data_IF_874014803516
#
_entry.id   IF_874014803516
#
_cell.length_a   1.000
_cell.length_b   1.000
_cell.length_c   1.000
_cell.angle_alpha   90.00
_cell.angle_beta   90.00
_cell.angle_gamma   90.00
#
_symmetry.space_group_name_H-M   'P 1'
#
loop_
_entity.id
_entity.type
_entity.pdbx_description
1 polymer ?
#
# COMPACT_ATOMS: atom_id res chain seq x y z
N UNK A 1 -3.02 -50.70 -64.97
CA UNK A 1 -2.14 -49.54 -64.87
C UNK A 1 -2.79 -48.36 -64.58
N UNK A 2 -2.41 -48.12 -63.01
CA UNK A 2 -2.85 -47.00 -62.29
C UNK A 2 -3.65 -45.51 -62.82
N UNK A 3 -4.76 -45.69 -62.39
CA UNK A 3 -5.36 -44.04 -62.36
C UNK A 3 -5.87 -43.78 -60.80
N UNK A 4 -5.42 -42.63 -60.00
CA UNK A 4 -5.69 -43.15 -58.85
C UNK A 4 -6.68 -41.42 -58.61
N UNK A 5 -7.88 -41.67 -58.26
CA UNK A 5 -8.76 -40.17 -58.30
C UNK A 5 -8.84 -40.12 -56.80
N UNK A 6 -7.99 -38.87 -56.69
CA UNK A 6 -8.41 -38.26 -55.45
C UNK A 6 -9.73 -37.41 -55.32
N UNK A 7 -10.68 -37.96 -54.04
CA UNK A 7 -11.57 -37.28 -53.41
C UNK A 7 -11.53 -36.32 -52.75
N UNK A 8 -11.12 -35.27 -53.07
CA UNK A 8 -11.25 -33.95 -52.26
C UNK A 8 -12.22 -33.61 -51.83
N UNK A 9 -12.04 -34.00 -50.19
CA UNK A 9 -13.60 -33.57 -49.38
C UNK A 9 -12.98 -32.39 -48.74
N UNK A 10 -13.43 -30.88 -48.89
CA UNK A 10 -13.45 -30.04 -48.35
C UNK A 10 -14.13 -29.69 -47.44
N UNK A 11 -13.14 -30.31 -46.23
CA UNK A 11 -13.89 -29.91 -44.70
C UNK A 11 -13.93 -28.38 -44.37
N UNK A 12 -14.51 -27.43 -44.21
CA UNK A 12 -15.05 -26.23 -43.46
C UNK A 12 -15.53 -26.27 -42.37
N UNK A 13 -14.74 -26.99 -41.35
CA UNK A 13 -15.26 -26.72 -39.88
C UNK A 13 -14.89 -25.30 -39.55
N UNK A 14 -16.22 -24.93 -39.33
CA UNK A 14 -16.67 -23.80 -38.36
C UNK A 14 -15.37 -23.39 -36.70
N UNK A 15 -14.88 -22.29 -37.00
CA UNK A 15 -14.42 -21.39 -35.79
C UNK A 15 -15.21 -21.36 -34.84
N UNK A 16 -15.96 -22.01 -34.08
CA UNK A 16 -16.95 -21.38 -32.45
C UNK A 16 -15.52 -19.83 -32.26
N UNK A 17 -16.07 -19.10 -32.36
CA UNK A 17 -15.55 -18.17 -31.33
C UNK A 17 -16.00 -18.40 -29.86
N UNK A 18 -15.39 -18.89 -29.07
CA UNK A 18 -15.82 -19.27 -27.61
C UNK A 18 -15.43 -17.56 -27.04
N UNK A 19 -16.76 -17.09 -27.13
CA UNK A 19 -16.61 -15.39 -26.40
C UNK A 19 -16.57 -16.03 -25.11
N UNK A 20 -15.42 -16.27 -24.59
CA UNK A 20 -15.20 -15.99 -23.44
C UNK A 20 -15.52 -15.32 -22.72
N UNK A 21 -16.78 -15.38 -21.78
CA UNK A 21 -17.62 -14.37 -21.08
C UNK A 21 -16.26 -13.91 -19.85
N UNK A 22 -15.56 -12.68 -20.24
CA UNK A 22 -14.58 -12.22 -19.40
C UNK A 22 -15.35 -12.08 -17.98
N UNK A 23 -14.66 -13.13 -16.88
CA UNK A 23 -15.65 -12.91 -15.73
C UNK A 23 -15.04 -11.76 -14.79
N UNK A 24 -15.65 -10.89 -15.01
CA UNK A 24 -15.45 -9.45 -14.12
C UNK A 24 -16.02 -9.81 -12.97
N UNK A 25 -14.64 -9.29 -12.31
CA UNK A 25 -14.77 -9.22 -10.37
C UNK A 25 -15.67 -7.91 -9.97
N UNK A 26 -15.99 -8.61 -8.98
CA UNK A 26 -16.89 -7.58 -8.40
C UNK A 26 -15.54 -6.21 -7.62
N UNK A 27 -15.13 -5.56 -8.16
CA UNK A 27 -14.27 -4.48 -7.87
C UNK A 27 -14.67 -3.53 -6.34
N UNK A 28 -16.03 -3.27 -6.65
CA UNK A 28 -16.86 -2.63 -5.46
C UNK A 28 -16.68 -3.67 -4.42
N UNK A 29 -16.66 -4.77 -4.32
CA UNK A 29 -16.58 -5.80 -3.35
C UNK A 29 -15.29 -5.78 -2.51
N UNK A 30 -14.40 -5.61 -3.49
CA UNK A 30 -12.85 -6.44 -2.97
C UNK A 30 -12.30 -4.39 -2.50
N UNK A 31 -12.63 -3.49 -3.04
CA UNK A 31 -12.42 -1.94 -2.39
C UNK A 31 -12.80 -2.05 -1.01
N UNK A 32 -14.45 -2.84 -0.66
CA UNK A 32 -14.94 -2.95 0.15
C UNK A 32 -14.15 -3.63 1.50
N UNK A 33 -13.94 -4.84 1.06
CA UNK A 33 -13.13 -5.69 1.51
C UNK A 33 -12.00 -5.13 2.27
N UNK A 34 -11.06 -4.60 1.40
CA UNK A 34 -9.58 -3.96 1.32
C UNK A 34 -9.51 -3.01 2.62
N UNK A 35 -10.92 -2.10 2.37
CA UNK A 35 -10.90 -1.04 3.92
C UNK A 35 -11.35 -1.56 5.03
N UNK A 36 -12.05 -2.68 5.57
CA UNK A 36 -12.55 -3.87 6.39
C UNK A 36 -11.09 -4.35 6.81
N UNK A 37 -10.03 -5.04 6.05
CA UNK A 37 -8.75 -5.36 6.60
C UNK A 37 -8.16 -4.31 7.14
N UNK A 38 -7.74 -3.18 6.37
CA UNK A 38 -7.27 -2.00 7.24
C UNK A 38 -7.85 -1.96 8.20
N UNK A 39 -8.89 -1.66 8.63
CA UNK A 39 -10.29 -1.57 10.48
C UNK A 39 -9.40 -2.66 11.01
N UNK A 40 -9.34 -4.01 10.69
CA UNK A 40 -8.79 -5.17 10.78
C UNK A 40 -7.43 -4.96 11.95
N UNK A 41 -6.75 -4.24 10.86
CA UNK A 41 -5.38 -3.32 11.94
C UNK A 41 -5.17 -2.38 12.61
N UNK A 42 -6.29 -2.13 12.91
CA UNK A 42 -6.54 -0.81 13.51
C UNK A 42 -5.62 -1.11 15.60
N UNK A 43 -5.06 -0.67 16.04
CA UNK A 43 -4.37 -0.61 17.67
C UNK A 43 -5.38 0.43 18.10
N UNK A 44 -5.16 0.42 19.44
CA UNK A 44 -5.97 1.41 20.45
C UNK A 44 -7.67 1.11 21.07
N UNK A 45 -8.15 1.83 21.03
CA UNK A 45 -9.33 1.78 21.85
C UNK A 45 -10.44 1.74 20.25
N UNK A 46 -11.02 0.93 20.07
CA UNK A 46 -11.54 0.49 18.90
C UNK A 46 -13.16 1.17 18.56
N UNK A 47 -13.99 1.62 17.43
CA UNK A 47 -15.05 2.54 17.51
C UNK A 47 -16.13 1.67 17.51
N UNK A 48 -17.84 1.75 18.19
CA UNK A 48 -18.09 0.91 18.77
C UNK A 48 -19.53 0.27 17.33
N UNK A 49 -18.79 0.72 16.41
CA UNK A 49 -19.38 0.33 14.89
C UNK A 49 -18.32 -0.48 14.18
N UNK A 50 -17.35 -1.34 14.77
CA UNK A 50 -16.17 -1.65 14.17
C UNK A 50 -16.86 -2.77 13.40
N UNK A 51 -16.55 -2.89 12.15
CA UNK A 51 -16.89 -4.42 10.93
C UNK A 51 -15.82 -5.54 11.80
N UNK A 52 -15.03 -5.54 11.49
CA UNK A 52 -14.29 -6.86 11.98
C UNK A 52 -14.82 -7.54 13.87
N UNK A 53 -15.26 -8.42 13.80
CA UNK A 53 -16.24 -8.87 15.06
C UNK A 53 -15.60 -9.19 16.13
N UNK A 54 -14.40 -10.06 15.34
CA UNK A 54 -13.22 -10.49 15.98
C UNK A 54 -11.90 -9.95 16.78
N UNK A 55 -12.38 -8.47 16.32
CA UNK A 55 -10.95 -7.22 17.08
C UNK A 55 -11.59 -6.67 18.10
N UNK A 56 -11.00 -6.57 19.20
CA UNK A 56 -10.89 -5.92 20.62
C UNK A 56 -10.17 -4.59 20.88
N UNK A 57 -10.22 -3.95 21.78
CA UNK A 57 -9.56 -2.46 22.38
C UNK A 57 -8.14 -3.35 22.69
N UNK A 58 -7.05 -2.74 22.09
CA UNK A 58 -5.77 -3.29 22.70
C UNK A 58 -4.44 -2.24 22.22
N UNK A 59 -3.46 -2.70 23.16
CA UNK A 59 -2.34 -1.64 23.25
C UNK A 59 -3.16 -0.27 23.79
N UNK A 60 -3.66 0.06 25.26
CA UNK A 60 -3.91 0.84 25.77
C UNK A 60 -3.07 1.70 26.41
N UNK A 61 -2.07 1.04 26.60
CA UNK A 61 -1.32 1.88 28.14
C UNK A 61 0.23 2.30 26.70
N UNK A 62 -0.06 2.43 25.23
CA UNK A 62 1.44 2.89 24.76
C UNK A 62 1.76 3.85 24.61
N UNK A 63 2.97 4.06 25.16
CA UNK A 63 3.63 5.73 25.36
C UNK A 63 3.65 6.05 26.76
N UNK A 64 2.98 4.84 27.75
CA UNK A 64 2.65 5.70 29.30
C UNK A 64 4.53 5.13 30.06
N UNK A 65 5.30 4.59 29.39
CA UNK A 65 6.35 4.26 29.89
C UNK A 65 7.46 5.52 29.64
N UNK A 66 7.11 6.27 28.39
CA UNK A 66 7.73 7.34 27.93
C UNK A 66 6.90 8.58 28.41
N UNK A 67 6.08 9.04 29.30
CA UNK A 67 5.14 9.91 29.78
C UNK A 67 4.55 10.46 28.52
N UNK A 68 3.90 9.80 27.97
CA UNK A 68 2.74 10.35 26.33
C UNK A 68 1.97 9.18 25.89
N UNK A 69 0.77 9.86 25.44
CA UNK A 69 -0.39 8.93 24.64
C UNK A 69 0.19 7.86 23.64
N UNK A 70 0.29 7.58 23.34
CA UNK A 70 0.64 6.89 21.66
C UNK A 70 -0.48 5.52 21.15
N UNK A 71 -1.60 5.53 22.18
CA UNK A 71 -3.10 4.61 21.97
C UNK A 71 -3.49 5.10 20.38
N UNK A 72 -3.67 4.26 19.84
CA UNK A 72 -4.05 4.41 18.49
C UNK A 72 -3.01 3.69 17.30
N UNK A 73 -3.56 4.12 16.03
CA UNK A 73 -2.54 3.94 14.80
C UNK A 73 -3.28 2.22 14.30
N UNK A 74 -1.93 1.88 13.34
CA UNK A 74 -2.63 0.56 12.58
C UNK A 74 -0.99 -0.60 13.26
N UNK A 75 -1.43 -1.61 13.27
CA UNK A 75 -0.34 -2.48 13.62
C UNK A 75 -0.07 -3.19 12.20
N UNK A 76 0.98 -3.05 11.61
CA UNK A 76 1.78 -2.64 10.36
C UNK A 76 1.29 -4.06 9.57
N UNK A 77 1.14 -5.59 10.14
CA UNK A 77 1.46 -6.71 9.44
C UNK A 77 0.28 -7.89 9.96
N UNK A 78 1.12 -9.05 10.28
CA UNK A 78 0.77 -10.25 11.14
C UNK A 78 1.43 -9.84 12.68
N UNK A 79 1.58 -8.71 12.76
CA UNK A 79 2.63 -8.87 14.18
C UNK A 79 1.69 -7.70 14.53
N UNK A 80 1.70 -7.36 16.16
CA UNK A 80 1.36 -6.41 17.10
C UNK A 80 2.50 -4.53 17.35
N UNK A 81 3.31 -4.81 16.14
CA UNK A 81 3.93 -3.44 16.35
C UNK A 81 3.99 -2.32 15.44
N UNK A 82 3.68 -1.28 15.66
CA UNK A 82 3.62 -0.63 15.57
C UNK A 82 5.07 0.68 14.70
N UNK A 83 5.38 0.31 13.60
CA UNK A 83 6.05 0.88 13.12
C UNK A 83 5.71 1.90 11.98
N UNK A 84 6.37 2.87 12.41
CA UNK A 84 6.13 4.54 11.57
C UNK A 84 6.26 4.43 10.43
N UNK A 85 7.36 4.03 9.92
CA UNK A 85 8.09 4.25 8.45
C UNK A 85 6.36 3.42 7.35
N UNK A 86 6.25 2.50 7.39
CA UNK A 86 5.42 1.78 6.67
C UNK A 86 3.72 2.67 6.82
N UNK A 87 3.76 2.81 7.88
CA UNK A 87 2.22 3.13 8.55
C UNK A 87 1.78 4.58 7.73
N UNK A 88 3.01 5.68 7.95
CA UNK A 88 3.02 6.52 7.45
C UNK A 88 2.47 6.86 5.70
N UNK A 89 3.81 5.87 5.10
CA UNK A 89 2.91 5.92 3.65
C UNK A 89 1.62 4.55 3.38
N UNK A 90 1.13 4.32 4.20
CA UNK A 90 0.08 3.89 4.11
C UNK A 90 -0.98 4.84 4.04
N UNK A 91 -0.73 5.22 4.91
CA UNK A 91 -1.78 7.02 5.29
C UNK A 91 -1.64 8.02 4.21
N UNK A 92 -0.53 8.04 4.07
CA UNK A 92 -0.59 9.32 2.56
C UNK A 92 -0.75 8.54 1.30
N UNK A 93 -0.68 6.95 0.96
CA UNK A 93 -1.76 6.43 -0.32
C UNK A 93 -2.99 6.24 -0.05
N UNK A 94 -3.70 5.89 1.25
CA UNK A 94 -4.72 6.52 1.34
C UNK A 94 -5.19 7.82 1.17
N UNK A 95 -4.44 8.80 1.48
CA UNK A 95 -4.83 10.28 1.12
C UNK A 95 -4.78 10.14 -0.17
N UNK A 96 -3.59 9.87 -0.82
CA UNK A 96 -3.58 9.84 -2.80
C UNK A 96 -4.65 9.85 -2.99
N UNK A 97 -5.62 7.91 -3.15
CA UNK A 97 -6.65 8.04 -3.50
C UNK A 97 -7.77 8.52 -3.29
N UNK A 98 -7.86 8.82 -1.83
CA UNK A 98 -8.91 9.87 -1.76
C UNK A 98 -8.75 11.01 -2.28
N UNK A 99 -7.78 11.91 -2.53
CA UNK A 99 -7.64 13.08 -3.15
C UNK A 99 -7.87 12.87 -5.09
N UNK A 100 -6.92 11.98 -5.12
CA UNK A 100 -7.15 11.49 -6.78
C UNK A 100 -8.87 10.76 -7.28
N UNK A 101 -9.26 9.73 -6.52
CA UNK A 101 -10.37 9.21 -6.88
C UNK A 101 -11.46 9.70 -6.41
N UNK A 102 -11.78 10.60 -5.77
CA UNK A 102 -13.09 10.82 -5.04
C UNK A 102 -14.23 10.85 -5.27
N UNK A 103 -14.17 10.76 -6.68
CA UNK A 103 -15.21 10.82 -7.39
C UNK A 103 -16.43 9.46 -7.31
N UNK A 104 -15.03 8.22 -7.69
CA UNK A 104 -15.22 6.56 -7.66
C UNK A 104 -15.31 6.22 -6.31
N UNK A 105 -14.61 6.93 -5.09
CA UNK A 105 -15.26 6.46 -4.03
C UNK A 105 -15.90 6.62 -3.39
N UNK A 106 -16.66 8.23 -3.71
CA UNK A 106 -18.02 8.64 -3.04
C UNK A 106 -19.01 7.78 -4.14
N UNK A 107 -19.09 7.55 -5.41
CA UNK A 107 -19.82 6.10 -6.21
C UNK A 107 -20.05 5.10 -5.56
N UNK A 108 -18.56 4.43 -4.81
CA UNK A 108 -18.79 2.98 -4.24
C UNK A 108 -19.12 3.19 -2.84
N UNK A 109 -19.47 4.42 -2.27
CA UNK A 109 -20.12 4.42 -1.14
C UNK A 109 -18.87 4.28 0.08
N UNK A 110 -17.75 3.99 -0.18
CA UNK A 110 -16.45 4.00 0.30
C UNK A 110 -15.89 5.30 1.10
N UNK A 111 -16.29 6.56 0.64
CA UNK A 111 -15.43 7.61 0.87
C UNK A 111 -15.34 7.74 2.29
N UNK A 112 -16.50 7.93 2.93
CA UNK A 112 -16.30 7.91 4.42
C UNK A 112 -15.74 6.90 5.12
N UNK A 113 -15.69 5.67 4.84
CA UNK A 113 -14.80 4.74 5.40
C UNK A 113 -13.06 4.77 4.67
N UNK A 114 -12.79 5.40 4.20
CA UNK A 114 -11.21 5.75 3.85
C UNK A 114 -11.35 7.05 4.57
N UNK A 115 -11.87 8.10 4.58
CA UNK A 115 -11.89 9.32 5.37
C UNK A 115 -11.40 8.57 6.99
N UNK A 116 -12.10 7.61 7.49
CA UNK A 116 -11.78 7.00 8.63
C UNK A 116 -11.20 6.58 9.04
N UNK A 117 -10.53 5.47 7.77
CA UNK A 117 -8.68 5.05 7.62
C UNK A 117 -8.05 6.16 7.89
N UNK A 118 -7.82 7.50 7.03
CA UNK A 118 -6.94 8.37 7.07
C UNK A 118 -6.67 8.89 8.47
N UNK A 119 -8.32 9.42 8.93
CA UNK A 119 -8.11 10.31 10.20
C UNK A 119 -7.46 9.13 11.23
N UNK A 120 -8.11 7.86 11.61
CA UNK A 120 -7.39 7.04 12.30
C UNK A 120 -6.00 6.79 12.41
N UNK A 121 -4.94 6.83 11.21
CA UNK A 121 -3.83 7.21 11.39
C UNK A 121 -3.10 8.37 11.58
N UNK A 122 -3.46 9.67 10.83
CA UNK A 122 -3.15 10.81 11.24
C UNK A 122 -3.44 11.20 12.77
N UNK A 123 -4.70 11.08 13.22
CA UNK A 123 -4.61 11.05 15.05
C UNK A 123 -3.47 10.12 15.66
N UNK A 124 -3.30 9.39 15.38
CA UNK A 124 -1.82 8.98 15.89
C UNK A 124 -0.65 9.49 15.52
N UNK A 125 -0.80 10.27 14.32
CA UNK A 125 0.68 10.98 13.84
C UNK A 125 0.75 12.31 14.99
N UNK A 126 -0.93 12.51 14.92
CA UNK A 126 -0.62 14.27 16.10
C UNK A 126 -0.02 13.50 16.94
N UNK A 127 -0.48 12.73 17.84
CA UNK A 127 -0.26 12.63 19.39
C UNK A 127 1.61 11.93 18.94
N UNK A 128 1.99 11.05 17.86
CA UNK A 128 3.58 10.99 17.80
C UNK A 128 4.34 12.24 17.62
N UNK A 129 4.03 13.45 16.92
CA UNK A 129 4.38 14.34 16.55
C UNK A 129 4.57 15.92 17.44
N UNK A 130 4.09 15.32 18.91
CA UNK A 130 3.79 16.35 19.86
C UNK A 130 4.24 17.29 20.12
N UNK A 131 5.71 17.32 20.00
CA UNK A 131 6.86 17.71 20.32
C UNK A 131 7.84 18.13 19.28
N UNK A 132 8.44 19.36 19.39
CA UNK A 132 9.47 19.92 18.42
C UNK A 132 10.55 19.19 18.10
N UNK A 133 10.86 18.84 17.32
CA UNK A 133 12.04 18.32 16.12
C UNK A 133 12.38 17.20 17.10
N UNK A 134 11.15 16.41 17.39
CA UNK A 134 11.24 14.93 18.39
C UNK A 134 9.22 14.00 17.57
N UNK A 135 10.08 12.92 16.69
CA UNK A 135 9.05 11.94 16.37
C UNK A 135 9.33 10.57 17.03
N UNK A 136 7.99 10.22 17.61
CA UNK A 136 7.75 8.89 18.47
C UNK A 136 7.71 7.66 16.60
N UNK A 137 8.22 7.33 16.44
CA UNK A 137 8.51 6.02 15.57
C UNK A 137 8.35 5.23 15.36
N UNK A 138 8.66 4.31 17.03
CA UNK A 138 7.82 3.11 16.92
C UNK A 138 7.28 2.57 18.03
N UNK A 139 6.15 1.70 18.48
CA UNK A 139 5.94 1.25 19.51
C UNK A 139 5.72 0.02 19.79
N UNK A 140 6.51 -0.72 20.32
CA UNK A 140 6.66 -2.05 19.99
C UNK A 140 8.14 -2.67 20.24
N UNK A 141 8.43 -3.58 21.18
CA UNK A 141 10.07 -4.26 20.83
C UNK A 141 9.38 -5.79 20.12
N UNK A 142 10.22 -5.35 18.43
CA UNK A 142 9.69 -6.38 17.52
C UNK A 142 10.32 -8.01 18.38
N UNK A 143 11.47 -8.14 18.78
CA UNK A 143 12.00 -9.52 19.10
C UNK A 143 10.78 -10.27 20.20
N UNK A 144 10.44 -9.05 21.26
CA UNK A 144 9.85 -9.89 22.07
C UNK A 144 8.36 -9.97 21.52
N UNK A 145 8.04 -9.40 20.33
CA UNK A 145 6.76 -9.43 19.93
C UNK A 145 6.44 -10.45 18.89
N UNK A 146 7.51 -10.59 18.62
CA UNK A 146 7.81 -11.97 17.54
C UNK A 146 8.31 -12.90 17.95
N UNK A 147 8.62 -12.90 19.31
CA UNK A 147 8.61 -14.34 20.77
C UNK A 147 7.50 -14.97 21.20
N UNK A 148 6.19 -14.66 20.56
CA UNK A 148 4.43 -14.50 21.13
C UNK A 148 3.85 -14.19 20.19
N UNK A 149 2.76 -15.63 19.97
CA UNK A 149 2.30 -15.82 18.39
C UNK A 149 1.08 -15.55 19.14
N UNK A 150 0.26 -14.30 19.39
CA UNK A 150 -0.75 -13.64 20.27
C UNK A 150 -1.69 -12.62 19.86
N UNK A 151 -2.81 -12.75 20.36
CA UNK A 151 -3.77 -11.97 19.21
C UNK A 151 -3.32 -10.13 20.19
N UNK A 152 -3.77 -8.72 19.52
CA UNK A 152 -3.12 -8.16 20.16
C UNK A 152 -4.04 -7.44 21.24
N UNK A 153 -5.09 -8.16 21.77
CA UNK A 153 -5.80 -7.90 23.03
C UNK A 153 -5.43 -8.49 24.33
N UNK A 154 -4.60 -9.58 23.43
CA UNK A 154 -3.67 -10.76 24.64
C UNK A 154 -1.82 -10.15 25.05
N UNK A 155 -1.97 -9.46 24.23
CA UNK A 155 -0.51 -9.21 23.88
C UNK A 155 0.09 -8.53 25.45
N UNK A 156 1.19 -9.27 26.06
CA UNK A 156 2.47 -9.12 27.34
C UNK A 156 3.75 -8.69 26.75
N UNK A 157 4.15 -8.62 25.28
CA UNK A 157 5.30 -8.11 25.21
C UNK A 157 5.43 -6.92 25.52
N UNK A 158 7.02 -6.53 25.09
CA UNK A 158 7.20 -5.06 25.63
C UNK A 158 7.02 -4.21 24.77
N UNK A 159 6.32 -3.24 25.21
CA UNK A 159 5.80 -1.74 23.97
C UNK A 159 7.00 -1.19 24.50
N UNK A 160 7.75 -1.01 24.00
CA UNK A 160 9.21 -0.26 23.82
C UNK A 160 8.64 1.09 23.07
N UNK A 161 8.94 2.33 23.66
CA UNK A 161 9.12 3.45 21.94
C UNK A 161 10.36 3.46 22.00
N UNK A 162 10.55 3.51 20.17
CA UNK A 162 11.40 4.37 19.93
C UNK A 162 10.69 5.83 19.16
N UNK A 163 12.28 6.69 18.95
CA UNK A 163 11.88 8.26 18.56
C UNK A 163 13.62 8.83 17.89
N UNK A 164 13.10 9.27 17.46
CA UNK A 164 13.95 10.23 16.29
C UNK A 164 14.06 11.84 17.11
N UNK A 165 14.87 11.99 17.11
CA UNK A 165 14.89 13.61 17.67
C UNK A 165 16.60 14.45 17.05
N UNK A 166 16.98 15.88 17.24
CA UNK A 166 17.61 16.51 16.63
C UNK A 166 19.46 15.77 16.60
N UNK A 167 19.21 14.60 17.58
CA UNK A 167 20.64 14.01 18.29
C UNK A 167 20.68 12.35 17.47
N UNK A 168 19.36 11.93 17.21
CA UNK A 168 18.92 10.89 16.19
C UNK A 168 18.35 10.94 15.48
N UNK A 169 18.79 11.38 13.96
CA UNK A 169 18.15 11.75 12.89
C UNK A 169 17.33 10.69 12.03
N UNK A 170 15.91 10.91 11.62
CA UNK A 170 15.50 9.66 10.98
C UNK A 170 14.42 10.39 9.59
N UNK A 171 15.44 11.07 8.95
CA UNK A 171 14.69 11.53 7.94
C UNK A 171 13.63 11.27 7.27
N UNK A 172 13.71 9.93 6.60
CA UNK A 172 13.13 8.93 5.64
C UNK A 172 11.56 8.96 6.52
N UNK A 173 11.44 8.65 7.48
CA UNK A 173 10.31 8.07 8.35
C UNK A 173 9.45 9.99 8.91
N UNK A 174 10.41 11.07 9.39
CA UNK A 174 9.99 12.48 9.02
C UNK A 174 9.14 12.93 8.45
N UNK A 175 9.87 12.80 7.10
CA UNK A 175 9.25 12.92 5.66
C UNK A 175 8.03 12.58 5.15
N UNK A 176 8.48 11.03 5.52
CA UNK A 176 7.22 10.63 5.27
C UNK A 176 5.73 10.92 5.77
N UNK A 177 6.02 10.91 7.02
CA UNK A 177 4.87 11.12 8.26
C UNK A 177 4.65 12.70 7.61
N UNK A 178 5.31 13.73 7.24
CA UNK A 178 4.95 15.04 6.59
C UNK A 178 4.35 14.78 5.54
N UNK A 179 4.61 13.85 4.57
CA UNK A 179 3.88 13.78 3.04
C UNK A 179 2.33 13.13 3.51
N UNK A 180 2.62 11.87 4.64
CA UNK A 180 0.89 11.43 4.81
C UNK A 180 0.03 12.76 5.62
N UNK A 181 0.27 13.33 6.78
CA UNK A 181 0.11 14.71 7.25
C UNK A 181 -0.65 15.85 6.17
N UNK A 182 0.37 16.15 5.55
CA UNK A 182 0.15 16.97 4.20
C UNK A 182 -0.84 16.49 3.33
N UNK A 183 -0.74 15.21 2.83
CA UNK A 183 -1.85 15.00 2.00
C UNK A 183 -3.17 14.20 2.47
N UNK A 184 -3.33 14.09 3.70
CA UNK A 184 -4.55 14.11 4.16
C UNK A 184 -5.04 15.33 4.42
N UNK A 185 -4.78 16.78 4.57
CA UNK A 185 -5.20 17.89 4.61
C UNK A 185 -5.39 18.71 3.72
N UNK A 186 -5.20 18.13 2.44
CA UNK A 186 -6.06 18.43 1.58
C UNK A 186 -7.22 17.69 1.61
N UNK A 187 -7.45 16.42 2.02
CA UNK A 187 -8.42 15.70 2.04
C UNK A 187 -9.69 15.90 2.77
N UNK A 188 -9.42 16.35 3.94
CA UNK A 188 -9.86 16.66 5.08
C UNK A 188 -10.12 18.38 4.99
N UNK A 189 -9.60 19.50 3.61
CA UNK A 189 -10.04 20.53 4.07
C UNK A 189 -11.44 21.08 3.74
N UNK A 190 -12.19 20.34 2.93
CA UNK A 190 -14.08 20.34 2.80
C UNK A 190 -14.80 19.50 3.78
N UNK A 191 -14.15 18.86 4.45
CA UNK A 191 -14.61 17.94 5.67
C UNK A 191 -14.69 18.38 6.97
N UNK A 192 -13.17 18.55 7.55
CA UNK A 192 -13.15 19.47 8.60
C UNK A 192 -11.85 20.41 8.37
N UNK A 193 -11.94 21.83 8.31
CA UNK A 193 -11.17 22.92 7.94
C UNK A 193 -9.92 22.82 9.55
N UNK A 194 -10.41 22.40 10.28
CA UNK A 194 -9.53 22.78 11.79
C UNK A 194 -9.23 21.81 11.76
N UNK A 195 -9.10 20.58 11.98
CA UNK A 195 -8.45 19.33 11.24
C UNK A 195 -7.47 19.40 10.33
N UNK A 196 -7.89 19.78 9.29
CA UNK A 196 -7.26 19.95 8.08
C UNK A 196 -5.90 21.02 8.06
N UNK A 197 -6.41 21.86 8.84
CA UNK A 197 -5.10 23.13 9.32
C UNK A 197 -4.22 22.54 10.65
N UNK A 198 -4.22 21.41 11.40
CA UNK A 198 -3.43 21.17 12.40
C UNK A 198 -2.75 20.27 11.64
N UNK A 199 -3.16 19.19 10.65
CA UNK A 199 -2.69 18.61 10.15
C UNK A 199 -1.26 19.07 8.96
N UNK A 200 -1.67 20.01 8.38
CA UNK A 200 -1.12 20.94 7.87
C UNK A 200 0.12 21.64 8.19
N UNK A 201 -0.26 22.21 9.79
CA UNK A 201 0.94 23.09 10.79
C UNK A 201 1.86 21.66 11.18
N UNK A 202 1.69 20.24 11.38
CA UNK A 202 2.33 19.83 11.87
C UNK A 202 2.77 19.12 11.02
N UNK A 203 2.66 18.65 9.66
CA UNK A 203 3.30 18.41 8.04
C UNK A 203 4.65 19.48 8.20
N UNK A 204 4.14 20.57 8.05
CA UNK A 204 5.20 21.28 7.90
C UNK A 204 6.81 21.75 8.64
N UNK A 205 6.04 21.38 10.09
CA UNK A 205 6.85 21.30 11.33
C UNK A 205 8.12 20.09 11.20
N UNK A 206 7.38 18.41 10.79
CA UNK A 206 7.89 17.71 10.34
C UNK A 206 8.59 17.46 8.95
N UNK A 207 8.41 18.28 8.33
CA UNK A 207 9.75 18.37 7.35
C UNK A 207 10.39 19.48 7.35
N UNK A 208 10.46 20.02 8.01
CA UNK A 208 11.52 21.32 8.43
C UNK A 208 12.17 20.37 9.14
N UNK A 209 11.84 19.54 10.18
CA UNK A 209 12.70 18.98 11.16
C UNK A 209 13.64 17.54 10.30
N UNK A 210 12.68 16.99 9.75
CA UNK A 210 13.65 15.94 8.18
C UNK A 210 14.74 16.80 7.42
N UNK A 211 14.78 17.55 6.98
CA UNK A 211 15.21 18.43 6.44
C UNK A 211 16.32 19.33 6.89
N UNK A 212 16.12 19.64 7.95
CA UNK A 212 17.36 20.72 9.50
C UNK A 212 18.01 20.03 9.75
N UNK A 213 17.90 18.78 9.91
CA UNK A 213 18.69 17.34 10.96
C UNK A 213 18.60 15.70 10.07
N UNK A 214 19.61 15.89 8.98
CA UNK A 214 19.22 14.49 7.84
C UNK A 214 20.56 13.87 8.10
N UNK A 215 19.24 12.51 8.44
CA UNK A 215 20.34 11.45 8.57
C UNK A 215 19.45 10.15 8.54
N UNK A 216 19.94 9.53 8.50
CA UNK A 216 18.86 7.66 8.47
C UNK A 216 18.68 7.26 9.63
N UNK A 217 17.34 6.24 10.16
CA UNK A 217 17.17 6.06 11.20
C UNK A 217 17.15 4.52 10.71
N UNK A 218 17.98 3.59 11.28
CA UNK A 218 18.11 2.26 11.33
C UNK A 218 17.28 2.01 12.55
N UNK A 219 16.50 2.52 13.54
CA UNK A 219 16.19 1.64 14.70
C UNK A 219 14.78 0.69 14.27
N UNK A 220 14.27 0.61 13.19
CA UNK A 220 13.45 -0.54 12.50
C UNK A 220 13.77 -1.98 11.58
N UNK A 221 15.39 -1.59 11.90
CA UNK A 221 16.25 -2.64 11.09
C UNK A 221 16.04 -4.12 12.36
N UNK A 222 15.78 -4.91 11.45
CA UNK A 222 16.24 -5.73 10.11
C UNK A 222 14.46 -5.47 9.63
N UNK A 223 13.87 -5.59 10.00
CA UNK A 223 12.67 -5.35 9.41
C UNK A 223 12.06 -4.14 8.48
N UNK A 224 12.46 -3.17 8.80
CA UNK A 224 11.86 -1.32 7.76
C UNK A 224 13.30 -1.17 8.00
N UNK A 225 14.37 -0.99 6.97
CA UNK A 225 15.40 -0.73 7.02
C UNK A 225 15.43 0.39 5.80
N UNK A 226 16.01 1.32 5.91
CA UNK A 226 16.23 2.11 4.25
C UNK A 226 17.11 1.58 3.69
N UNK A 227 16.43 1.34 2.46
CA UNK A 227 17.57 0.59 1.48
C UNK A 227 17.62 1.76 0.64
N UNK A 228 16.52 2.43 0.01
CA UNK A 228 16.63 3.87 -0.82
C UNK A 228 17.58 5.19 -0.55
N UNK A 229 17.46 5.21 1.07
CA UNK A 229 17.97 6.40 1.45
C UNK A 229 16.84 7.47 2.23
N UNK A 230 17.01 8.56 2.11
CA UNK A 230 16.16 9.63 2.07
C UNK A 230 16.20 10.61 1.31
N UNK A 231 16.37 10.58 0.31
CA UNK A 231 16.05 11.30 -1.02
C UNK A 231 15.00 11.83 -2.14
N UNK A 232 13.94 10.97 -1.61
CA UNK A 232 12.64 10.29 -1.95
C UNK A 232 11.79 11.10 -1.15
N UNK A 233 11.94 10.42 0.31
CA UNK A 233 10.62 10.73 1.51
C UNK A 233 11.13 12.61 0.79
N UNK A 234 12.36 13.49 0.69
CA UNK A 234 12.13 14.47 1.34
C UNK A 234 11.83 14.65 -0.01
N UNK A 235 12.05 14.70 -1.28
CA UNK A 235 11.41 14.77 -2.49
C UNK A 235 10.00 14.49 -2.70
N UNK A 236 9.07 13.30 -1.66
CA UNK A 236 7.84 12.95 -1.79
C UNK A 236 6.98 14.26 -1.14
N UNK A 237 7.49 14.72 0.24
CA UNK A 237 6.88 15.12 1.62
C UNK A 237 7.22 16.88 1.02
N UNK A 238 8.11 17.11 0.11
CA UNK A 238 8.28 18.40 -0.82
C UNK A 238 6.80 18.97 -1.12
N UNK A 239 7.03 17.30 -2.53
CA UNK A 239 5.97 17.46 -3.65
C UNK A 239 4.03 17.10 -3.23
N UNK A 240 4.20 16.82 -1.94
CA UNK A 240 2.42 16.51 -1.23
C UNK A 240 2.23 18.41 -0.27
N UNK A 241 3.41 18.85 0.01
CA UNK A 241 3.54 19.96 1.02
C UNK A 241 3.59 21.59 -0.23
N UNK A 242 3.99 20.89 -1.26
CA UNK A 242 3.78 21.87 -2.17
C UNK A 242 1.88 21.86 -3.67
N UNK A 243 1.44 20.50 -2.59
CA UNK A 243 0.53 20.29 -3.30
C UNK A 243 -0.78 21.22 -2.44
N UNK A 244 -0.46 21.05 -1.91
CA UNK A 244 -1.09 21.45 -0.67
C UNK A 244 -1.55 23.20 0.05
N UNK A 245 -0.01 23.50 0.23
CA UNK A 245 0.30 24.86 0.00
C UNK A 245 0.43 25.86 -0.63
N UNK A 246 0.44 25.10 -2.37
CA UNK A 246 1.56 26.28 -3.39
C UNK A 246 2.63 27.29 -2.81
N UNK A 247 3.57 26.82 -1.65
CA UNK A 247 4.30 27.83 -1.13
C UNK A 247 5.58 27.85 -2.27
N UNK A 248 6.36 29.09 -2.34
CA UNK A 248 7.57 28.78 -3.44
C UNK A 248 8.33 27.96 -2.42
N UNK A 249 8.73 28.12 -0.95
CA UNK A 249 9.77 27.04 -0.54
C UNK A 249 10.27 25.82 -0.70
N UNK A 250 8.55 25.03 -0.92
CA UNK A 250 8.76 23.52 -1.47
C UNK A 250 9.33 23.80 -2.59
N UNK A 251 8.65 24.38 -4.08
CA UNK A 251 8.77 24.30 -5.26
C UNK A 251 10.44 24.38 -5.47
N UNK A 252 10.63 25.62 -5.06
CA UNK A 252 12.59 25.64 -4.66
C UNK A 252 13.08 24.86 -4.41
N UNK A 253 12.58 23.66 -3.08
CA UNK A 253 12.85 22.62 -2.67
C UNK A 253 13.01 21.39 -3.82
N UNK A 254 12.20 21.01 -3.89
CA UNK A 254 11.30 20.11 -5.31
C UNK A 254 12.99 20.31 -7.12
N UNK A 255 12.84 21.89 -6.77
CA UNK A 255 13.86 22.03 -8.02
C UNK A 255 14.99 22.05 -7.86
N UNK A 256 15.85 22.26 -6.71
CA UNK A 256 17.35 22.33 -6.25
C UNK A 256 17.77 20.99 -5.71
N UNK A 257 17.08 20.36 -5.37
CA UNK A 257 17.22 18.71 -4.40
C UNK A 257 16.52 17.55 -5.52
N UNK A 258 15.93 17.58 -6.67
CA UNK A 258 15.64 16.61 -7.23
C UNK A 258 17.03 16.28 -8.03
N UNK A 259 16.87 14.91 -7.68
CA UNK A 259 17.92 14.28 -8.90
C UNK A 259 16.88 13.30 -9.80
N UNK A 260 17.89 13.23 -11.36
CA UNK A 260 17.40 12.82 -12.40
C UNK A 260 17.18 11.34 -12.13
N UNK A 261 16.55 10.59 -11.97
CA UNK A 261 16.37 9.25 -11.24
C UNK A 261 15.12 8.60 -12.40
N UNK A 262 15.28 7.70 -13.07
CA UNK A 262 14.71 6.59 -13.20
C UNK A 262 14.09 4.95 -12.23
N UNK A 263 13.47 4.58 -12.24
CA UNK A 263 13.20 3.79 -11.07
C UNK A 263 12.09 2.77 -11.35
N UNK A 264 12.22 1.61 -11.31
CA UNK A 264 10.94 0.43 -11.79
C UNK A 264 10.09 0.33 -10.46
N UNK A 265 10.19 0.95 -9.71
CA UNK A 265 9.54 0.70 -7.88
C UNK A 265 8.71 1.61 -7.68
N UNK A 266 7.81 1.74 -6.93
CA UNK A 266 7.39 2.48 -5.71
C UNK A 266 6.81 1.86 -4.65
N UNK A 267 6.98 2.27 -3.08
CA UNK A 267 7.41 1.31 -2.31
C UNK A 267 7.14 2.15 -1.03
N UNK A 268 7.06 1.41 0.43
CA UNK A 268 7.22 2.10 1.46
C UNK A 268 8.32 2.51 1.32
N UNK A 269 9.62 2.02 0.70
CA UNK A 269 10.93 2.79 0.71
C UNK A 269 10.97 3.79 -0.19
N UNK A 270 10.90 3.39 -1.32
CA UNK A 270 11.11 4.17 -2.57
C UNK A 270 9.99 5.04 -3.43
N UNK A 271 9.80 6.16 -3.31
CA UNK A 271 9.05 7.20 -3.91
C UNK A 271 9.25 8.09 -4.85
N UNK A 272 10.66 7.56 -5.37
CA UNK A 272 10.77 8.60 -6.72
C UNK A 272 9.40 8.48 -8.09
N UNK A 273 9.34 7.53 -8.35
CA UNK A 273 7.77 7.28 -9.02
C UNK A 273 6.64 7.97 -8.66
N UNK A 274 6.24 7.82 -7.80
CA UNK A 274 4.81 8.54 -7.19
C UNK A 274 5.27 9.89 -6.92
N UNK A 275 6.48 10.07 -6.53
CA UNK A 275 6.98 12.04 -7.00
C UNK A 275 6.16 12.21 -8.07
N UNK A 276 7.39 11.90 -9.04
CA UNK A 276 7.70 12.20 -10.35
C UNK A 276 5.71 11.99 -11.04
N UNK A 277 5.05 11.10 -10.64
CA UNK A 277 3.47 10.90 -11.53
C UNK A 277 2.67 12.23 -11.02
N UNK A 278 2.82 12.62 -9.70
CA UNK A 278 1.79 13.69 -8.92
C UNK A 278 2.31 14.89 -9.80
N UNK A 279 3.92 15.42 -9.78
CA UNK A 279 4.71 16.40 -10.56
C UNK A 279 4.66 16.60 -12.02
N UNK A 280 4.12 15.64 -12.83
CA UNK A 280 3.65 15.47 -14.02
C UNK A 280 2.35 16.04 -14.28
N UNK A 281 1.44 16.24 -13.81
CA UNK A 281 0.30 17.05 -13.35
C UNK A 281 0.52 18.24 -13.59
N UNK A 282 1.35 18.57 -12.78
CA UNK A 282 1.59 19.65 -12.49
C UNK A 282 2.11 21.06 -13.68
N UNK A 283 3.18 19.72 -14.40
CA UNK A 283 3.95 20.33 -15.90
C UNK A 283 2.51 20.60 -17.17
N UNK A 284 1.40 19.63 -17.19
CA UNK A 284 0.55 20.04 -17.91
C UNK A 284 -0.19 20.82 -17.34
N UNK A 285 -0.60 21.02 -16.16
CA UNK A 285 -1.12 22.10 -15.87
C UNK A 285 -0.71 23.63 -16.10
N UNK A 286 0.58 23.30 -16.55
CA UNK A 286 1.43 24.79 -17.07
C UNK A 286 2.43 25.13 -16.44
N UNK A 287 2.87 24.29 -15.58
CA UNK A 287 4.34 24.84 -14.90
C UNK A 287 5.32 24.27 -15.19
N UNK A 288 5.38 24.30 -16.71
CA UNK A 288 6.84 23.87 -17.47
C UNK A 288 8.43 23.37 -16.66
N UNK A 289 8.50 24.29 -15.61
CA UNK A 289 10.00 23.57 -14.63
C UNK A 289 9.61 22.27 -14.15
N UNK A 290 8.42 21.96 -14.08
CA UNK A 290 8.50 20.29 -14.32
C UNK A 290 8.54 19.03 -15.37
N UNK A 291 9.11 19.67 -16.41
CA UNK A 291 9.49 18.66 -17.45
C UNK A 291 10.03 17.51 -17.36
N UNK A 292 11.02 17.72 -16.46
CA UNK A 292 12.02 16.72 -16.21
C UNK A 292 11.45 15.23 -15.30
N UNK A 293 9.97 15.76 -14.85
CA UNK A 293 9.70 14.86 -14.04
C UNK A 293 8.50 13.78 -14.91
N UNK A 294 7.82 14.53 -15.53
CA UNK A 294 7.43 14.25 -16.80
C UNK A 294 7.59 12.90 -17.56
N UNK A 295 9.11 12.90 -17.79
CA UNK A 295 10.15 12.31 -18.54
C UNK A 295 10.32 11.33 -17.68
N UNK A 296 10.44 11.47 -16.08
CA UNK A 296 10.83 10.30 -15.26
C UNK A 296 9.96 9.18 -15.25
N UNK A 297 8.21 10.08 -15.03
CA UNK A 297 7.09 9.49 -14.55
C UNK A 297 7.06 8.45 -16.15
N UNK A 298 7.09 8.87 -17.05
CA UNK A 298 7.26 7.89 -18.17
C UNK A 298 8.67 7.53 -18.25
N UNK A 299 9.42 7.46 -18.02
CA UNK A 299 10.64 6.54 -17.67
C UNK A 299 10.40 4.87 -16.30
N UNK A 300 9.33 5.67 -15.92
CA UNK A 300 8.68 4.67 -14.78
C UNK A 300 7.65 3.60 -15.49
N UNK A 301 6.91 3.68 -15.64
CA UNK A 301 6.00 2.99 -17.04
C UNK A 301 6.88 2.28 -18.03
N UNK A 302 8.29 2.87 -18.89
CA UNK A 302 8.61 2.46 -19.57
C UNK A 302 9.66 1.16 -18.81
N UNK A 303 10.18 1.31 -17.82
CA UNK A 303 10.44 -0.06 -17.32
C UNK A 303 9.88 -0.95 -16.51
N UNK A 304 8.69 -0.36 -16.29
CA UNK A 304 7.61 -1.58 -15.82
C UNK A 304 6.81 -2.43 -16.94
N UNK A 305 6.53 -1.97 -18.48
CA UNK A 305 5.77 -2.38 -19.36
C UNK A 305 6.75 -3.66 -19.82
N UNK A 306 5.90 -4.58 -20.33
CA UNK A 306 6.93 -5.66 -20.61
C UNK A 306 6.85 -5.65 -22.30
N UNK A 307 6.27 -5.07 -22.69
CA UNK A 307 6.49 -4.49 -24.06
C UNK A 307 7.58 -3.58 -24.50
N UNK A 308 7.87 -2.65 -23.27
CA UNK A 308 8.84 -1.33 -23.47
C UNK A 308 9.93 -1.67 -23.91
N UNK A 309 10.97 -1.34 -24.51
CA UNK A 309 12.47 -1.56 -24.93
C UNK A 309 13.34 -1.14 -23.90
N UNK A 310 12.72 -0.17 -22.93
CA UNK A 310 13.56 0.09 -21.48
C UNK A 310 12.74 -0.93 -20.07
N UNK A 311 12.14 -1.96 -20.62
CA UNK A 311 11.34 -2.67 -19.30
C UNK A 311 13.13 -3.26 -18.35
N UNK A 312 12.48 -3.51 -17.34
CA UNK A 312 13.63 -3.99 -16.35
C UNK A 312 12.86 -4.31 -15.24
N UNK A 313 11.35 -4.68 -14.68
CA UNK A 313 10.46 -5.27 -13.83
C UNK A 313 10.88 -7.06 -14.11
N UNK A 314 10.84 -7.84 -13.51
CA UNK A 314 10.68 -9.14 -13.51
C UNK A 314 9.05 -9.30 -13.96
N UNK A 315 8.27 -10.11 -14.80
CA UNK A 315 6.99 -10.27 -15.28
C UNK A 315 7.06 -11.86 -14.85
N UNK A 316 6.15 -12.24 -14.34
CA UNK A 316 5.96 -13.92 -14.19
C UNK A 316 5.65 -14.47 -15.24
N UNK A 317 5.50 -15.94 -15.30
CA UNK A 317 4.67 -16.36 -16.40
C UNK A 317 3.13 -16.19 -17.06
N UNK A 318 2.39 -15.81 -15.83
CA UNK A 318 0.99 -15.21 -15.41
C UNK A 318 1.19 -13.91 -15.47
N UNK A 319 1.89 -13.27 -15.74
CA UNK A 319 1.64 -11.95 -16.51
C UNK A 319 1.79 -10.96 -14.74
N UNK A 320 2.16 -10.98 -13.93
CA UNK A 320 2.52 -10.52 -12.57
C UNK A 320 3.99 -9.83 -12.51
N UNK A 321 3.46 -8.93 -12.11
CA UNK A 321 4.86 -7.83 -11.57
C UNK A 321 5.66 -8.52 -10.49
N UNK A 322 7.09 -8.67 -10.41
CA UNK A 322 7.59 -9.26 -9.42
C UNK A 322 8.99 -8.96 -9.17
N UNK A 323 9.07 -8.05 -8.05
CA UNK A 323 10.52 -7.51 -7.54
C UNK A 323 11.46 -8.49 -6.51
N UNK A 324 10.49 -8.64 -5.61
CA UNK A 324 11.59 -9.16 -4.35
C UNK A 324 10.39 -10.57 -4.25
N UNK A 325 11.34 -11.54 -3.17
CA UNK A 325 10.09 -12.12 -2.92
C UNK A 325 9.95 -11.73 -1.30
N UNK A 326 8.44 -12.54 -0.80
CA UNK A 326 8.15 -11.86 0.13
C UNK A 326 7.31 -10.56 0.06
N UNK A 327 6.26 -10.28 0.37
CA UNK A 327 4.95 -9.17 0.15
C UNK A 327 4.84 -8.78 -1.34
N UNK A 328 5.15 -9.38 -2.27
CA UNK A 328 5.35 -8.97 -3.41
C UNK A 328 4.12 -7.77 -3.82
N UNK A 329 3.23 -8.56 -3.33
CA UNK A 329 1.73 -8.05 -3.61
C UNK A 329 1.90 -6.23 -3.43
N UNK A 330 2.43 -5.80 -2.60
CA UNK A 330 3.42 -4.29 -2.82
C UNK A 330 3.87 -4.13 -4.37
N UNK A 331 4.28 -4.72 -4.65
CA UNK A 331 4.91 -3.91 -5.96
C UNK A 331 3.59 -4.22 -6.96
N UNK A 332 2.98 -5.32 -6.85
CA UNK A 332 2.07 -5.40 -7.71
C UNK A 332 1.46 -4.27 -7.60
N UNK A 333 0.03 -4.09 -6.46
CA UNK A 333 -0.46 -2.96 -6.10
C UNK A 333 -0.08 -1.52 -6.20
N UNK A 334 1.31 -1.35 -5.87
CA UNK A 334 1.72 0.09 -6.19
C UNK A 334 2.00 0.27 -7.95
N UNK A 335 2.22 -1.08 -8.42
CA UNK A 335 2.25 -0.40 -9.92
C UNK A 335 0.92 -0.28 -10.32
N UNK A 336 0.06 -1.09 -9.78
CA UNK A 336 -1.39 -0.60 -10.66
C UNK A 336 -1.94 0.57 -10.20
N UNK A 337 -1.76 0.84 -9.35
CA UNK A 337 -2.02 2.32 -8.52
C UNK A 337 -1.79 3.56 -9.16
N UNK A 338 0.03 3.30 -9.86
CA UNK A 338 0.64 4.36 -10.46
C UNK A 338 0.31 4.69 -11.93
N UNK A 339 0.25 3.24 -12.43
CA UNK A 339 -0.47 3.17 -13.92
C UNK A 339 -2.21 3.44 -13.54
N UNK A 340 -3.31 3.52 -12.72
CA UNK A 340 -4.16 3.55 -13.06
C UNK A 340 -4.25 5.37 -13.07
N UNK A 341 -3.61 5.84 -11.76
CA UNK A 341 -3.12 7.29 -11.90
C UNK A 341 -3.17 6.96 -13.07
N UNK A 342 -1.72 7.48 -13.88
CA UNK A 342 -0.82 8.19 -15.11
C UNK A 342 -1.74 7.57 -15.91
N UNK A 343 -2.44 6.73 -16.07
CA UNK A 343 -3.49 6.57 -17.36
C UNK A 343 -4.35 7.76 -17.66
N UNK A 344 -4.98 7.96 -16.06
CA UNK A 344 -6.23 9.14 -16.11
C UNK A 344 -5.55 10.35 -16.33
N UNK A 345 -4.48 10.72 -16.14
CA UNK A 345 -3.90 11.88 -16.52
C UNK A 345 -3.65 12.11 -17.71
N UNK A 346 -2.57 11.15 -18.72
CA UNK A 346 -2.37 11.06 -19.84
C UNK A 346 -3.87 11.37 -20.50
N UNK A 347 -5.12 10.36 -20.16
CA UNK A 347 -6.19 10.81 -21.24
C UNK A 347 -6.81 12.09 -20.58
N UNK A 348 -6.72 12.91 -18.69
CA UNK A 348 -7.28 13.97 -19.18
C UNK A 348 -6.14 15.10 -19.98
N UNK A 349 -5.02 14.76 -20.29
CA UNK A 349 -4.15 15.51 -20.79
C UNK A 349 -4.30 15.60 -22.16
N UNK A 350 -4.70 14.72 -22.90
CA UNK A 350 -4.52 14.20 -24.23
C UNK A 350 -3.09 13.46 -24.59
N UNK A 351 -2.57 13.23 -23.40
CA UNK A 351 -0.96 12.37 -24.24
C UNK A 351 -0.89 11.32 -24.25
N UNK A 352 0.25 10.64 -24.37
CA UNK A 352 0.43 9.57 -24.75
C UNK A 352 2.39 8.94 -23.59
N UNK A 353 2.40 7.90 -23.65
CA UNK A 353 4.15 7.44 -23.14
C UNK A 353 5.11 7.06 -24.10
N UNK A 354 5.97 7.82 -24.25
CA UNK A 354 6.97 7.53 -25.35
C UNK A 354 8.04 6.68 -25.15
N UNK A 355 8.05 5.41 -25.37
CA UNK A 355 9.60 4.19 -24.63
C UNK A 355 10.19 3.92 -25.99
N UNK A 356 10.93 4.79 -26.58
CA UNK A 356 11.96 4.62 -27.67
C UNK A 356 11.21 4.79 -28.60
N UNK A 357 10.70 3.65 -29.84
CA UNK A 357 10.22 3.62 -30.90
C UNK A 357 8.47 3.67 -30.30
N UNK A 358 8.63 3.39 -29.50
CA UNK A 358 6.98 2.41 -28.78
C UNK A 358 6.44 3.82 -28.00
N UNK A 359 4.66 4.11 -28.32
CA UNK A 359 3.93 4.56 -27.96
C UNK A 359 2.94 3.65 -27.26
N UNK A 360 2.92 4.11 -25.90
CA UNK A 360 1.78 3.67 -25.24
C UNK A 360 0.65 4.91 -24.79
N UNK A 361 -0.95 4.21 -25.05
CA UNK A 361 -2.09 4.82 -24.49
C UNK A 361 -2.40 5.17 -23.01
N UNK A 362 -3.00 6.15 -22.95
CA UNK A 362 -3.85 5.71 -21.34
C UNK A 362 -4.87 4.58 -20.92
N UNK A 363 -4.66 4.03 -22.06
CA UNK A 363 -5.90 2.84 -22.30
C UNK A 363 -5.22 1.90 -22.09
N UNK A 364 -4.19 1.46 -22.55
CA UNK A 364 -2.92 0.21 -22.93
C UNK A 364 -2.50 0.48 -21.23
N UNK A 365 -2.32 1.31 -20.70
CA UNK A 365 -2.15 1.74 -18.93
C UNK A 365 -3.20 1.13 -17.84
N UNK A 366 -4.15 1.87 -18.25
CA UNK A 366 -5.30 1.02 -17.55
C UNK A 366 -5.21 -0.14 -17.59
N UNK A 367 -5.66 -0.94 -18.55
CA UNK A 367 -5.54 -2.27 -19.12
C UNK A 367 -4.15 -3.14 -18.23
N UNK A 368 -3.20 -2.76 -18.33
CA UNK A 368 -2.00 -3.30 -17.28
C UNK A 368 -2.34 -3.10 -15.87
N UNK A 369 -2.47 -1.99 -15.50
CA UNK A 369 -3.31 -2.18 -13.68
C UNK A 369 -4.22 -2.47 -13.62
N UNK A 370 -5.46 -2.92 -14.41
CA UNK A 370 -6.36 -4.15 -14.49
C UNK A 370 -6.22 -5.21 -14.17
N UNK A 371 -5.00 -5.72 -15.15
CA UNK A 371 -4.72 -7.32 -15.39
C UNK A 371 -3.87 -7.69 -14.08
N UNK A 372 -3.11 -6.22 -13.30
CA UNK A 372 -2.72 -6.55 -12.43
C UNK A 372 -3.44 -6.71 -11.10
N UNK A 373 -4.66 -6.18 -10.92
CA UNK A 373 -5.83 -6.38 -9.98
C UNK A 373 -6.24 -7.83 -10.35
N UNK A 374 -6.70 -8.12 -11.47
CA UNK A 374 -7.30 -9.23 -12.11
C UNK A 374 -6.18 -10.47 -11.23
N UNK A 375 -5.39 -10.23 -11.64
CA UNK A 375 -4.28 -11.45 -11.15
C UNK A 375 -4.44 -11.77 -9.75
N UNK A 376 -4.46 -10.94 -8.81
CA UNK A 376 -4.64 -10.83 -7.18
C UNK A 376 -6.09 -11.08 -6.98
N UNK A 377 -6.96 -10.80 -8.16
CA UNK A 377 -8.54 -11.10 -7.90
C UNK A 377 -8.64 -12.61 -8.30
N UNK A 378 -7.89 -13.01 -9.10
CA UNK A 378 -8.12 -15.22 -9.06
C UNK A 378 -7.88 -15.33 -10.83
N UNK A 379 -7.17 -14.13 -11.71
CA UNK A 379 -7.50 -14.66 -13.13
C UNK A 379 -5.68 -14.62 -12.96
N UNK A 380 -5.76 -15.93 -13.06
CA UNK A 380 -4.16 -16.38 -12.12
C UNK A 380 -3.74 -17.58 -13.10
N UNK A 381 -2.49 -18.37 -13.21
CA UNK A 381 -2.49 -19.84 -13.39
C UNK A 381 -3.32 -20.83 -12.79
N UNK A 382 -3.12 -20.37 -11.46
CA UNK A 382 -3.17 -21.19 -10.09
C UNK A 382 -4.77 -20.86 -10.29
N UNK A 383 -5.61 -20.16 -10.61
CA UNK A 383 -7.21 -19.73 -10.63
C UNK A 383 -7.64 -20.05 -9.49
N UNK A 384 -6.98 -18.54 -8.18
CA UNK A 384 -6.97 -18.61 -6.88
C UNK A 384 -7.19 -17.00 -6.96
N UNK A 385 -8.42 -16.48 -5.61
CA UNK A 385 -7.77 -15.01 -5.50
C UNK A 385 -6.60 -14.94 -4.30
N UNK A 386 -5.88 -14.50 -4.29
CA UNK A 386 -5.09 -13.75 -3.51
C UNK A 386 -5.39 -12.77 -2.35
N UNK A 387 -6.90 -12.44 -2.23
CA UNK A 387 -7.57 -11.54 -1.14
C UNK A 387 -8.45 -12.64 -0.22
N UNK A 388 -8.05 -12.63 0.93
CA UNK A 388 -9.00 -13.08 1.81
C UNK A 388 -10.53 -13.23 1.81
N UNK A 389 -11.11 -13.90 1.50
CA UNK A 389 -12.44 -13.76 1.58
C UNK A 389 -13.36 -13.66 0.40
N UNK A 390 -12.30 -13.13 -0.59
CA UNK A 390 -12.79 -12.83 -2.02
C UNK A 390 -13.00 -13.87 -3.18
N UNK A 391 -13.68 -13.74 -4.15
CA UNK A 391 -13.56 -15.03 -5.19
C UNK A 391 -13.61 -16.58 -5.28
N UNK A 392 -12.80 -17.11 -5.62
CA UNK A 392 -12.60 -18.05 -5.77
C UNK A 392 -11.44 -18.81 -4.79
N UNK A 393 -11.70 -20.07 -4.19
CA UNK A 393 -10.31 -20.71 -3.71
C UNK A 393 -9.86 -19.53 -2.54
N UNK A 394 -9.85 -18.22 -2.20
CA UNK A 394 -9.24 -17.44 -1.48
C UNK A 394 -8.52 -18.14 -0.33
N UNK A 395 -7.28 -17.62 0.32
CA UNK A 395 -6.17 -17.53 1.08
C UNK A 395 -6.99 -17.79 2.50
N UNK A 396 -6.74 -19.27 3.25
CA UNK A 396 -7.38 -19.61 4.44
C UNK A 396 -6.49 -19.22 5.85
N UNK A 397 -5.04 -19.37 5.50
CA UNK A 397 -4.47 -19.23 6.48
C UNK A 397 -2.97 -17.95 6.49
N UNK A 398 -3.88 -16.94 6.53
CA UNK A 398 -2.76 -16.02 6.67
C UNK A 398 -2.01 -15.51 7.28
N UNK A 399 -0.36 -15.35 7.84
CA UNK A 399 0.10 -15.31 8.54
C UNK A 399 -0.22 -14.00 9.22
N UNK A 400 -0.93 -14.12 10.19
CA UNK A 400 -1.63 -12.93 10.94
C UNK A 400 -2.34 -13.20 12.34
N UNK A 401 -1.60 -12.70 13.32
CA UNK A 401 -1.75 -13.06 15.25
C UNK A 401 -3.25 -12.71 15.23
N UNK A 402 -3.84 -12.13 15.12
CA UNK A 402 -5.39 -11.66 15.23
C UNK A 402 -6.28 -12.62 14.41
N UNK A 403 -6.14 -13.39 13.56
CA UNK A 403 -6.90 -13.60 12.91
C UNK A 403 -6.43 -15.09 12.80
N UNK A 404 -5.31 -15.89 13.32
CA UNK A 404 -4.96 -17.33 13.64
C UNK A 404 -5.23 -17.69 15.09
N UNK A 405 -5.19 -16.78 16.03
CA UNK A 405 -5.36 -17.11 17.25
C UNK A 405 -7.54 -17.00 17.38
N UNK A 406 -7.56 -17.67 18.12
CA UNK A 406 -9.45 -17.63 18.34
C UNK A 406 -9.22 -16.32 19.48
N UNK A 407 -10.52 -15.97 19.50
CA UNK A 407 -10.98 -14.93 20.47
C UNK A 407 -10.93 -16.30 21.32
N UNK A 408 -9.95 -15.44 22.99
CA UNK A 408 -9.97 -16.24 24.36
C UNK A 408 -11.04 -15.98 25.32
N UNK A 409 -10.83 -15.91 26.23
CA UNK A 409 -11.97 -15.75 27.60
C UNK A 409 -11.10 -14.60 28.16
N UNK A 410 -11.70 -13.68 28.69
CA UNK A 410 -10.78 -12.69 29.35
C UNK A 410 -9.95 -12.55 30.18
N UNK A 411 -9.71 -13.83 30.72
CA UNK A 411 -8.49 -13.80 31.68
C UNK A 411 -8.24 -15.26 31.10
N UNK A 412 -8.18 -15.80 30.20
CA UNK A 412 -7.41 -16.62 29.75
C UNK A 412 -5.76 -16.59 29.14
N UNK A 413 -4.75 -16.77 29.75
CA UNK A 413 -3.28 -16.54 29.64
C UNK A 413 -3.01 -17.44 28.09
N UNK A 414 -2.28 -16.69 27.93
CA UNK A 414 -1.46 -17.53 26.77
C UNK A 414 0.02 -17.64 27.18
N UNK A 415 -0.05 -18.82 27.07
CA UNK A 415 1.52 -19.25 26.80
C UNK A 415 2.08 -19.21 25.61
N UNK A 416 3.16 -18.60 25.14
CA UNK A 416 3.79 -18.10 24.62
C UNK A 416 5.13 -19.26 24.02
N UNK A 417 5.32 -20.39 24.18
CA UNK A 417 5.91 -21.49 23.49
C UNK A 417 4.89 -22.33 23.14
N UNK A 418 4.10 -22.42 23.91
CA UNK A 418 2.41 -23.34 23.28
C UNK A 418 1.54 -22.49 22.44
N UNK A 419 1.86 -20.88 21.92
CA UNK A 419 0.98 -20.55 21.61
C UNK A 419 1.56 -20.94 19.86
N UNK A 420 2.63 -21.39 19.32
CA UNK A 420 3.22 -21.55 18.30
C UNK A 420 2.36 -23.13 17.96
N UNK A 421 2.67 -23.91 18.68
CA UNK A 421 2.04 -25.09 18.27
C UNK A 421 0.66 -25.09 18.27
N UNK A 422 0.16 -24.25 19.06
CA UNK A 422 -1.71 -24.26 19.06
C UNK A 422 -2.30 -23.17 18.03
N UNK A 423 -1.41 -22.16 17.30
CA UNK A 423 -1.91 -21.44 16.50
C UNK A 423 -1.44 -21.02 15.32
N UNK A 424 0.07 -21.44 15.00
CA UNK A 424 0.83 -21.13 14.09
C UNK A 424 1.02 -21.80 13.14
N UNK A 425 1.77 -23.54 13.80
CA UNK A 425 1.84 -24.39 13.20
C UNK A 425 0.87 -25.12 12.71
N UNK A 426 -0.56 -24.88 12.64
CA UNK A 426 -1.35 -25.83 12.30
C UNK A 426 -1.30 -25.66 11.02
N UNK A 427 -2.20 -26.44 10.49
CA UNK A 427 -2.45 -26.76 8.94
C UNK A 427 -4.17 -26.68 9.10
N UNK A 428 -4.28 -25.86 9.84
CA UNK A 428 -6.46 -25.24 9.84
C UNK A 428 -6.23 -23.81 9.55
N UNK A 429 -7.53 -23.73 9.00
CA UNK A 429 -7.80 -22.45 8.58
C UNK A 429 -7.63 -21.43 9.34
N UNK A 430 -7.69 -20.49 9.59
CA UNK A 430 -7.47 -19.25 10.69
C UNK A 430 -8.86 -19.24 11.13
N UNK A 431 -8.99 -19.38 12.78
CA UNK A 431 -10.20 -19.41 13.42
C UNK A 431 -11.34 -18.26 13.52
N UNK A 432 -10.62 -16.57 12.71
CA UNK A 432 -11.15 -15.96 12.45
C UNK A 432 -11.05 -15.03 10.89
N UNK A 433 -11.90 -14.87 9.90
CA UNK A 433 -11.36 -14.64 8.50
C UNK A 433 -11.06 -13.13 8.58
N UNK A 434 -9.57 -13.06 8.45
CA UNK A 434 -9.03 -11.70 7.95
C UNK A 434 -9.55 -10.89 6.48
N UNK A 435 -10.90 -10.63 6.30
CA UNK A 435 -11.62 -10.69 5.23
C UNK A 435 -10.56 -9.32 4.67
N UNK A 436 -11.00 -9.52 3.30
CA UNK A 436 -10.36 -8.60 2.40
C UNK A 436 -8.46 -7.96 2.51
N UNK A 437 -7.44 -9.14 3.32
CA UNK A 437 -6.29 -8.87 3.82
C UNK A 437 -5.59 -9.50 1.48
N UNK A 438 -5.18 -8.67 1.25
CA UNK A 438 -4.43 -9.01 0.15
C UNK A 438 -3.22 -9.76 0.35
N UNK A 439 -2.74 -11.01 0.52
CA UNK A 439 -1.57 -11.06 0.80
C UNK A 439 -0.66 -11.21 -0.06
N UNK A 440 0.69 -11.56 0.69
CA UNK A 440 2.25 -11.55 0.21
C UNK A 440 2.17 -11.75 -1.74
N UNK A 441 1.51 -12.81 -1.69
CA UNK A 441 1.66 -13.17 -3.23
C UNK A 441 2.05 -14.61 -3.71
N UNK A 442 1.94 -14.80 -4.71
CA UNK A 442 3.21 -15.69 -5.71
C UNK A 442 4.52 -15.92 -5.80
N UNK A 443 5.04 -16.47 -5.74
CA UNK A 443 6.42 -16.16 -5.96
C UNK A 443 7.03 -16.22 -7.98
N UNK A 444 8.15 -16.15 -8.29
CA UNK A 444 8.38 -15.85 -9.62
C UNK A 444 7.59 -16.44 -10.43
N UNK A 445 7.12 -17.97 -10.53
CA UNK A 445 6.86 -19.14 -10.71
C UNK A 445 5.14 -19.02 -10.89
N UNK A 446 4.50 -18.22 -10.52
CA UNK A 446 3.06 -17.91 -9.99
C UNK A 446 2.38 -19.44 -8.81
N UNK A 447 3.49 -19.77 -8.06
CA UNK A 447 3.11 -20.57 -7.04
C UNK A 447 2.86 -19.80 -5.54
N UNK A 448 1.24 -20.58 -5.01
CA UNK A 448 1.48 -19.97 -4.11
C UNK A 448 0.72 -20.76 -2.91
N UNK A 449 1.57 -21.04 -1.76
CA UNK A 449 1.32 -22.23 -0.40
C UNK A 449 0.42 -21.43 0.24
N UNK A 450 -0.35 -21.64 0.49
CA UNK A 450 -1.79 -21.29 1.84
C UNK A 450 -1.90 -21.74 3.00
N UNK A 451 -0.01 -21.16 3.48
CA UNK A 451 0.35 -21.74 5.00
C UNK A 451 0.82 -20.62 5.41
N UNK A 452 0.12 -20.46 6.72
CA UNK A 452 0.91 -19.34 7.65
C UNK A 452 2.03 -18.76 7.83
N UNK A 453 2.55 -20.52 7.96
CA UNK A 453 4.07 -20.63 8.53
C UNK A 453 5.27 -20.20 7.35
N UNK A 454 4.36 -19.62 6.50
CA UNK A 454 5.35 -19.17 4.94
C UNK A 454 4.53 -17.71 4.70
N UNK A 455 4.95 -16.97 5.57
CA UNK A 455 5.10 -15.51 5.73
C UNK A 455 5.42 -15.06 4.33
N UNK A 456 6.11 -15.13 3.66
CA UNK A 456 6.47 -14.89 2.02
C UNK A 456 5.32 -15.07 1.55
N UNK A 457 4.59 -15.55 0.91
CA UNK A 457 3.16 -15.70 0.63
C UNK A 457 2.26 -15.45 1.26
N UNK A 458 2.09 -15.31 2.34
CA UNK A 458 0.96 -15.30 3.62
C UNK A 458 0.65 -14.28 4.50
N UNK A 459 2.16 -13.70 4.46
CA UNK A 459 1.60 -11.91 5.21
C UNK A 459 1.29 -10.78 4.51
N UNK A 460 0.28 -9.95 5.15
CA UNK A 460 -0.40 -9.22 4.89
C UNK A 460 -0.28 -7.82 5.08
N UNK A 461 0.03 -6.43 4.60
CA UNK A 461 0.75 -5.54 5.15
C UNK A 461 -0.54 -4.63 5.05
N UNK A 462 -0.34 -3.61 6.29
CA UNK A 462 -1.15 -2.14 5.67
C UNK A 462 -0.96 -1.45 4.51
N UNK A 463 0.34 -1.35 3.81
CA UNK A 463 0.49 -0.44 2.41
C UNK A 463 -0.04 -1.13 1.49
N UNK A 464 0.58 -2.69 1.42
CA UNK A 464 -0.58 -3.39 0.20
C UNK A 464 -2.01 -3.06 -0.15
N UNK A 465 -2.97 -2.93 1.10
CA UNK A 465 -4.23 -2.66 0.50
C UNK A 465 -4.64 -1.38 0.84
N UNK A 466 -3.78 -0.40 1.50
CA UNK A 466 -4.11 1.19 1.14
C UNK A 466 -3.73 1.60 -0.14
N UNK A 467 -2.43 0.69 -0.84
CA UNK A 467 -2.43 1.34 -2.15
C UNK A 467 -3.98 0.72 -3.39
N UNK A 468 -3.88 -0.42 -2.66
CA UNK A 468 -5.18 -1.14 -3.47
C UNK A 468 -6.38 -0.26 -3.82
N UNK A 469 -6.48 0.77 -2.44
CA UNK A 469 -7.92 1.12 -2.74
C UNK A 469 -8.34 1.92 -3.98
N UNK A 470 -7.20 2.44 -4.19
CA UNK A 470 -7.66 3.71 -5.87
C UNK A 470 -7.61 2.96 -6.46
N UNK A 471 -7.18 1.83 -6.63
CA UNK A 471 -7.27 1.28 -8.18
C UNK A 471 -8.17 0.10 -8.15
N UNK A 472 -8.73 -0.23 -6.89
CA UNK A 472 -9.71 -0.85 -6.83
C UNK A 472 -11.43 0.44 -7.18
N UNK A 473 -11.27 1.60 -6.93
CA UNK A 473 -11.56 2.20 -6.77
C UNK A 473 -11.99 2.94 -8.06
N UNK A 474 -10.75 2.53 -8.41
CA UNK A 474 -11.26 3.50 -10.21
C UNK A 474 -11.66 2.14 -11.06
N UNK A 475 -11.39 0.99 -10.65
CA UNK A 475 -11.87 -0.18 -11.81
C UNK A 475 -13.43 -0.66 -11.11
N UNK A 476 -14.18 0.02 -10.12
CA UNK A 476 -15.60 -0.18 -9.50
C UNK A 476 -16.30 0.52 -10.33
N UNK A 477 -16.15 1.47 -11.17
CA UNK A 477 -17.07 2.72 -11.91
C UNK A 477 -17.06 1.92 -12.80
N UNK A 478 -15.98 1.09 -13.93
CA UNK A 478 -16.33 0.60 -15.00
C UNK A 478 -16.62 -0.95 -15.07
N UNK A 479 -17.40 -1.48 -13.45
CA UNK A 479 -17.72 -3.19 -13.76
C UNK A 479 -18.76 -3.41 -14.09
#
# INVERSE_FOLDING_TARGET
MSESGRLMISLTLFTSFVVCVNAQFNYKEALTKSIIFLEAQRSGKLPPKHRPPWRGDSALEDGKTVGVDLVGGYYDAGDNVKYGFPMAFTVTTLAWAAYFYKAELTSAGEMKNVLDGIKWGTDYFLKASTFRNRLFVQVGDPVSDHECWMRPENMKSSRKVLEINTNRPGTEIAAETAAAMAASSIVFRDVDKTYSRSLLNAAKKLFQFANDYRGTFDGECPFYCSYSGYHDELLWGATWLYIATKRPIYLKYIQDESTAVIVSEFSWDLKFAGAQVLLSQLYWEGQKEFQTFRQQADGYICSVLPESPYHQAFITPGGLVHLRDGANAQYVTSTAFLFSVYSDLLARYRMQVTCGDKHFTSVQLMHFAKRQMDYLLGNNPIKRSIMVGFGRNPPRQAHHRGASVPVLAPNEEVNCGMSFVYWYNTNKPNPNELTGAILGGPDRQDRFVDSRVNSSYTEPCTYVNSVAIGVLAKLAIHA
#
